data_IF_557558745705
#
_entry.id   IF_557558745705
#
_cell.length_a   1.000
_cell.length_b   1.000
_cell.length_c   1.000
_cell.angle_alpha   90.00
_cell.angle_beta   90.00
_cell.angle_gamma   90.00
#
_symmetry.space_group_name_H-M   'P 1'
#
loop_
_entity.id
_entity.type
_entity.pdbx_description
1 polymer ?
#
# COMPACT_ATOMS: atom_id res chain seq x y z
N UNK A 1 -21.38 28.24 -0.89
CA UNK A 1 -20.99 27.20 -1.64
C UNK A 1 -19.31 27.24 -1.60
N UNK A 2 -18.96 27.90 -0.04
CA UNK A 2 -17.53 27.35 0.52
C UNK A 2 -17.63 26.77 1.36
N UNK A 3 -18.57 25.82 1.21
CA UNK A 3 -19.67 24.85 2.44
C UNK A 3 -19.15 23.74 2.76
N UNK A 4 -17.95 23.47 2.20
CA UNK A 4 -17.46 22.20 2.86
C UNK A 4 -17.14 22.41 4.70
N UNK A 5 -17.80 21.74 5.78
CA UNK A 5 -17.47 21.86 7.13
C UNK A 5 -15.90 21.57 7.36
N UNK A 6 -15.45 20.94 6.29
CA UNK A 6 -13.43 20.60 6.64
C UNK A 6 -12.68 21.74 5.62
N UNK A 7 -12.33 22.34 6.93
CA UNK A 7 -11.41 23.40 6.37
C UNK A 7 -10.27 22.66 5.13
N UNK A 8 -9.66 22.03 5.30
CA UNK A 8 -8.70 21.18 4.88
C UNK A 8 -9.28 20.63 3.09
N UNK A 9 -10.67 20.33 3.23
CA UNK A 9 -11.14 20.75 1.56
C UNK A 9 -11.57 21.63 1.30
N UNK A 10 -11.61 22.32 1.65
CA UNK A 10 -12.46 24.03 1.52
C UNK A 10 -11.03 24.49 0.82
N UNK A 11 -10.05 24.69 1.25
CA UNK A 11 -8.77 25.14 0.77
C UNK A 11 -7.86 24.16 -0.49
N UNK A 12 -8.35 22.85 -0.80
CA UNK A 12 -7.67 22.29 -1.83
C UNK A 12 -8.60 22.11 -2.66
N UNK A 13 -9.86 21.56 -2.54
CA UNK A 13 -10.82 21.62 -3.60
C UNK A 13 -11.61 22.48 -4.11
N UNK A 14 -11.85 22.65 -5.68
CA UNK A 14 -12.07 23.35 -6.32
C UNK A 14 -13.85 23.50 -6.01
N UNK A 15 -14.90 24.75 -5.51
CA UNK A 15 -16.35 24.25 -5.68
C UNK A 15 -16.60 24.23 -6.65
N UNK A 16 -16.33 24.43 -8.09
CA UNK A 16 -16.71 24.42 -9.17
C UNK A 16 -16.68 23.04 -9.92
N UNK A 17 -16.98 22.05 -10.38
CA UNK A 17 -16.75 21.45 -11.64
C UNK A 17 -17.53 21.60 -13.10
N UNK A 18 -16.20 21.19 -14.01
CA UNK A 18 -16.24 21.50 -15.43
C UNK A 18 -17.06 20.34 -16.42
N UNK A 19 -18.53 19.62 -16.15
CA UNK A 19 -18.69 18.54 -16.87
C UNK A 19 -18.08 17.94 -18.34
N UNK A 20 -18.17 19.14 -19.18
CA UNK A 20 -17.46 19.16 -20.61
C UNK A 20 -16.07 18.12 -20.76
N UNK A 21 -15.26 18.55 -19.85
CA UNK A 21 -13.88 18.00 -19.83
C UNK A 21 -14.04 16.37 -20.22
N UNK A 22 -13.30 16.37 -21.66
CA UNK A 22 -13.30 14.79 -21.69
C UNK A 22 -11.98 13.79 -20.85
N UNK A 23 -12.55 12.96 -20.29
CA UNK A 23 -11.82 11.81 -19.59
C UNK A 23 -11.41 11.13 -20.24
N UNK A 24 -12.15 10.20 -21.17
CA UNK A 24 -11.26 8.43 -21.39
C UNK A 24 -11.02 9.41 -23.41
N UNK A 25 -9.73 9.41 -23.01
CA UNK A 25 -9.20 9.82 -24.45
C UNK A 25 -8.53 8.45 -24.82
N UNK A 26 -8.02 8.98 -26.11
CA UNK A 26 -6.91 7.43 -26.81
C UNK A 26 -5.72 7.46 -25.55
N UNK A 27 -4.92 8.60 -25.41
CA UNK A 27 -4.54 8.61 -24.58
C UNK A 27 -4.40 7.89 -23.43
N UNK A 28 -5.55 8.04 -22.57
CA UNK A 28 -5.40 6.82 -21.41
C UNK A 28 -5.41 5.57 -21.49
N UNK A 29 -5.98 5.14 -22.66
CA UNK A 29 -5.91 3.87 -23.11
C UNK A 29 -4.10 3.38 -23.41
N UNK A 30 -3.91 4.00 -24.32
CA UNK A 30 -2.20 3.69 -24.98
C UNK A 30 -0.92 4.14 -24.17
N UNK A 31 -1.34 4.55 -23.29
CA UNK A 31 -0.51 5.21 -21.58
C UNK A 31 -0.83 4.60 -20.69
N UNK A 32 -1.70 4.50 -20.21
CA UNK A 32 -2.39 3.71 -18.93
C UNK A 32 -2.28 2.79 -19.22
N UNK A 33 -2.68 1.90 -19.98
CA UNK A 33 -2.78 0.38 -20.50
C UNK A 33 -1.50 -0.32 -20.02
N UNK A 34 -0.36 -0.09 -20.68
CA UNK A 34 0.82 -0.16 -20.71
C UNK A 34 1.50 -0.14 -19.22
N UNK A 35 1.23 1.07 -18.75
CA UNK A 35 1.74 1.53 -17.16
C UNK A 35 0.93 0.81 -15.99
N UNK A 36 -0.46 0.51 -16.13
CA UNK A 36 -0.67 -0.40 -14.90
C UNK A 36 -0.14 -1.48 -15.39
N UNK A 37 -0.29 -2.28 -16.39
CA UNK A 37 0.53 -3.64 -16.61
C UNK A 37 2.38 -3.55 -15.54
N UNK A 38 2.89 -2.92 -16.43
CA UNK A 38 4.03 -2.60 -15.52
C UNK A 38 3.90 -2.67 -14.03
N UNK A 39 3.26 -1.08 -13.60
CA UNK A 39 2.91 -0.97 -11.92
C UNK A 39 2.89 -2.16 -10.95
N UNK A 40 1.81 -3.21 -11.87
CA UNK A 40 1.20 -4.64 -11.58
C UNK A 40 2.63 -5.56 -11.04
N UNK A 41 3.17 -5.64 -12.16
CA UNK A 41 4.43 -6.44 -12.14
C UNK A 41 5.17 -6.13 -11.05
N UNK A 42 5.46 -4.65 -11.19
CA UNK A 42 6.60 -4.14 -10.14
C UNK A 42 6.05 -4.37 -8.99
N UNK A 43 4.52 -3.87 -8.28
CA UNK A 43 4.05 -4.03 -7.05
C UNK A 43 4.25 -5.69 -6.53
N UNK A 44 4.36 -6.56 -7.60
CA UNK A 44 4.14 -8.22 -6.89
C UNK A 44 5.28 -8.40 -6.89
N UNK A 45 6.22 -8.19 -7.44
CA UNK A 45 7.65 -8.36 -6.87
C UNK A 45 8.02 -7.72 -5.90
N UNK A 46 7.79 -6.46 -5.51
CA UNK A 46 7.92 -5.59 -3.94
C UNK A 46 6.97 -6.18 -3.09
N UNK A 47 5.74 -6.97 -3.50
CA UNK A 47 5.35 -7.30 -2.75
C UNK A 47 5.59 -9.11 -1.38
N UNK A 48 6.75 -9.18 -2.06
CA UNK A 48 7.62 -10.59 -1.91
C UNK A 48 8.84 -10.02 -0.66
N UNK A 49 9.25 -9.04 -0.71
CA UNK A 49 10.23 -8.01 0.29
C UNK A 49 10.15 -7.79 1.34
N UNK A 50 10.68 -8.73 2.38
CA UNK A 50 10.41 -7.98 3.56
C UNK A 50 10.57 -6.92 3.64
N UNK A 51 10.94 -5.90 3.45
CA UNK A 51 10.90 -4.03 3.19
C UNK A 51 10.05 -4.08 1.90
N UNK A 52 8.70 -3.78 2.37
CA UNK A 52 7.84 -3.50 1.19
C UNK A 52 8.20 -2.12 0.49
N UNK A 53 8.71 -2.27 -1.40
CA UNK A 53 8.87 -0.91 -1.84
C UNK A 53 7.80 -0.47 -2.45
N UNK A 54 7.03 0.44 -1.88
CA UNK A 54 6.04 1.21 -2.95
C UNK A 54 6.40 2.27 -3.42
N UNK A 55 6.00 2.20 -4.54
CA UNK A 55 6.01 3.80 -5.88
C UNK A 55 4.65 4.42 -5.48
N UNK A 56 5.05 5.68 -5.16
CA UNK A 56 3.84 6.14 -4.39
C UNK A 56 3.03 6.81 -5.81
N UNK A 57 1.96 7.02 -5.24
CA UNK A 57 1.00 7.39 -6.37
C UNK A 57 1.28 8.74 -7.32
N UNK A 58 1.98 9.57 -6.13
CA UNK A 58 2.25 10.73 -6.81
C UNK A 58 3.32 11.02 -7.81
N UNK A 59 4.43 10.12 -7.08
CA UNK A 59 5.71 9.40 -8.09
C UNK A 59 4.90 9.53 -9.77
N UNK A 60 3.61 8.24 -9.57
CA UNK A 60 2.71 8.21 -11.43
C UNK A 60 2.31 9.38 -11.98
N UNK A 61 1.71 9.72 -11.17
CA UNK A 61 1.29 11.40 -11.14
C UNK A 61 2.05 12.16 -11.95
N UNK A 62 3.26 12.20 -12.01
CA UNK A 62 4.14 13.19 -12.25
C UNK A 62 4.82 12.52 -13.70
N UNK A 63 4.93 11.48 -13.66
CA UNK A 63 5.46 10.64 -15.03
C UNK A 63 4.18 11.10 -16.12
N UNK A 64 3.04 10.83 -15.64
CA UNK A 64 1.84 10.60 -16.08
C UNK A 64 1.83 12.10 -16.78
N UNK A 65 1.72 12.98 -15.59
CA UNK A 65 1.65 14.23 -16.29
C UNK A 65 3.11 14.68 -17.53
N UNK A 66 4.15 14.36 -17.90
CA UNK A 66 4.99 14.30 -18.36
C UNK A 66 5.02 13.89 -19.61
N UNK A 67 4.48 12.40 -19.67
CA UNK A 67 3.95 11.82 -20.74
C UNK A 67 2.83 11.81 -21.92
N UNK A 68 2.26 12.78 -20.71
CA UNK A 68 0.44 13.14 -21.62
C UNK A 68 0.43 14.41 -22.33
N UNK A 69 1.66 15.26 -21.26
CA UNK A 69 1.52 16.40 -22.26
C UNK A 69 2.61 15.98 -23.31
N UNK A 70 3.20 15.41 -23.40
CA UNK A 70 3.88 15.01 -24.93
C UNK A 70 3.34 14.40 -25.75
N UNK A 71 2.45 13.32 -25.24
CA UNK A 71 1.17 13.13 -26.39
C UNK A 71 0.26 13.80 -26.98
N UNK A 72 -0.21 14.85 -25.73
CA UNK A 72 -0.72 15.88 -26.87
C UNK A 72 -0.48 16.51 -27.48
N UNK A 73 1.06 17.00 -27.19
CA UNK A 73 1.92 17.66 -28.49
C UNK A 73 2.01 17.24 -29.30
N UNK A 74 2.62 15.41 -29.35
CA UNK A 74 2.49 15.09 -30.80
C UNK A 74 1.62 14.49 -31.83
N UNK A 75 0.52 13.91 -30.74
CA UNK A 75 -0.29 13.13 -31.48
C UNK A 75 -1.46 14.41 -32.51
N UNK A 76 -1.59 13.39 -33.57
CA UNK A 76 -2.18 14.54 -34.62
C UNK A 76 -4.12 14.54 -34.07
N UNK A 77 -4.58 16.06 -34.04
CA UNK A 77 -5.97 15.86 -34.13
C UNK A 77 -6.67 15.37 -35.27
N UNK A 78 -6.83 14.00 -35.58
CA UNK A 78 -7.39 13.17 -36.47
C UNK A 78 -8.44 12.10 -35.97
N UNK A 79 -9.47 12.08 -36.96
CA UNK A 79 -10.65 11.23 -36.03
C UNK A 79 -10.53 10.02 -37.61
N UNK A 80 -10.12 9.21 -36.48
CA UNK A 80 -9.46 7.96 -37.22
C UNK A 80 -10.90 7.23 -36.88
N UNK A 81 -11.88 6.70 -38.21
CA UNK A 81 -13.11 5.13 -38.41
C UNK A 81 -12.23 4.22 -38.56
N UNK A 82 -12.69 3.08 -37.68
CA UNK A 82 -12.36 2.21 -37.74
C UNK A 82 -12.99 1.23 -39.12
N UNK A 83 -12.02 0.63 -39.73
CA UNK A 83 -12.21 -0.35 -41.16
C UNK A 83 -13.48 -1.21 -40.98
N UNK A 84 -14.79 -0.88 -41.89
CA UNK A 84 -15.82 -2.25 -41.97
C UNK A 84 -16.73 -1.80 -40.39
N UNK A 85 -16.70 -0.90 -39.72
CA UNK A 85 -17.76 -0.69 -38.54
C UNK A 85 -18.02 1.35 -38.54
N UNK A 86 -18.94 1.76 -37.84
CA UNK A 86 -19.35 2.76 -38.26
C UNK A 86 -18.55 3.87 -37.25
N UNK A 87 -18.17 3.34 -35.85
CA UNK A 87 -17.24 4.09 -34.96
C UNK A 87 -16.26 4.68 -35.50
N UNK A 88 -16.27 5.48 -34.88
CA UNK A 88 -14.88 6.85 -35.15
C UNK A 88 -14.40 7.52 -33.82
N UNK A 89 -13.08 7.26 -33.74
CA UNK A 89 -12.38 7.80 -32.61
C UNK A 89 -11.31 8.74 -33.00
N UNK A 90 -11.22 10.20 -31.81
CA UNK A 90 -10.26 10.80 -32.27
C UNK A 90 -9.16 10.78 -31.39
N UNK A 91 -7.98 10.78 -32.25
CA UNK A 91 -6.42 10.47 -31.53
C UNK A 91 -5.89 11.57 -30.41
N UNK A 92 -6.87 13.21 -30.96
CA UNK A 92 -6.57 13.95 -29.83
C UNK A 92 -7.43 15.12 -30.21
N UNK A 93 -8.23 14.77 -29.23
CA UNK A 93 -10.09 15.58 -29.11
C UNK A 93 -9.89 16.51 -28.30
N UNK A 94 -8.73 16.70 -26.92
CA UNK A 94 -8.84 18.06 -26.52
C UNK A 94 -7.52 17.96 -25.85
N UNK A 95 -6.85 19.50 -25.14
CA UNK A 95 -5.49 19.28 -24.42
C UNK A 95 -5.82 18.63 -23.47
N UNK A 96 -4.40 17.94 -23.01
CA UNK A 96 -4.65 17.27 -21.46
C UNK A 96 -5.30 18.50 -20.60
N UNK A 97 -6.08 17.55 -19.84
CA UNK A 97 -6.61 18.16 -18.49
C UNK A 97 -6.72 17.06 -17.71
N UNK A 98 -6.95 17.65 -16.12
CA UNK A 98 -6.85 17.67 -14.91
C UNK A 98 -7.69 16.18 -15.16
N UNK A 99 -9.09 16.22 -15.22
CA UNK A 99 -10.31 14.74 -15.18
C UNK A 99 -9.39 13.41 -16.03
N UNK A 100 -8.66 13.81 -17.17
CA UNK A 100 -7.78 12.71 -17.88
C UNK A 100 -6.89 12.35 -17.01
N UNK A 101 -5.91 13.26 -16.53
CA UNK A 101 -4.79 13.09 -15.36
C UNK A 101 -5.44 12.15 -14.76
N UNK A 102 -6.46 12.55 -13.90
CA UNK A 102 -7.18 12.07 -12.49
C UNK A 102 -7.21 10.07 -12.96
N UNK A 103 -8.23 9.87 -13.72
CA UNK A 103 -8.33 8.93 -14.66
C UNK A 103 -7.47 8.21 -14.52
N UNK A 104 -7.04 8.64 -15.46
CA UNK A 104 -5.14 7.59 -15.93
C UNK A 104 -4.43 7.06 -14.85
N UNK A 105 -4.81 8.20 -13.90
CA UNK A 105 -3.85 7.69 -12.31
C UNK A 105 -4.58 6.57 -11.67
N UNK A 106 -5.85 6.78 -11.54
CA UNK A 106 -7.10 5.53 -11.20
C UNK A 106 -6.57 4.44 -12.08
N UNK A 107 -6.67 4.07 -13.51
CA UNK A 107 -6.19 3.16 -13.67
C UNK A 107 -4.54 2.74 -13.77
N UNK A 108 -3.64 3.49 -13.53
CA UNK A 108 -2.78 2.47 -13.41
C UNK A 108 -2.12 2.36 -11.84
N UNK A 109 -3.06 3.12 -11.15
CA UNK A 109 -2.73 3.18 -9.49
C UNK A 109 -3.47 1.39 -8.81
N UNK A 110 -4.42 1.10 -9.94
CA UNK A 110 -5.46 -0.18 -9.34
C UNK A 110 -4.60 -1.33 -9.66
N UNK A 111 -3.65 -1.39 -8.56
CA UNK A 111 -2.75 -2.37 -8.39
C UNK A 111 -2.80 -3.59 -7.33
N UNK A 112 -3.32 -4.37 -7.35
CA UNK A 112 -3.54 -5.48 -6.46
C UNK A 112 -4.80 -5.92 -6.67
N UNK A 113 -4.60 -7.68 -6.18
CA UNK A 113 -5.90 -8.63 -5.96
C UNK A 113 -5.48 -9.51 -4.88
N UNK A 114 -6.66 -9.53 -4.37
CA UNK A 114 -6.19 -10.55 -3.16
C UNK A 114 -6.61 -11.97 -3.73
N UNK A 115 -7.02 -12.24 -4.86
CA UNK A 115 -7.25 -13.15 -5.60
C UNK A 115 -5.86 -13.91 -5.78
N UNK A 116 -4.37 -12.97 -6.44
CA UNK A 116 -3.70 -13.20 -6.74
C UNK A 116 -2.30 -13.83 -5.22
N UNK A 117 -2.95 -13.14 -4.09
CA UNK A 117 -2.07 -13.74 -2.70
C UNK A 117 -2.51 -15.24 -3.04
N UNK A 118 -3.42 -15.39 -2.68
CA UNK A 118 -4.39 -17.08 -2.65
C UNK A 118 -3.68 -18.07 -3.45
N UNK A 119 -3.46 -17.25 -5.00
CA UNK A 119 -2.83 -18.29 -5.79
C UNK A 119 -1.89 -18.27 -5.46
N UNK A 120 -0.84 -17.47 -5.04
CA UNK A 120 0.80 -17.33 -5.05
C UNK A 120 0.83 -18.22 -3.38
N UNK A 121 0.07 -18.16 -1.95
CA UNK A 121 -0.16 -19.03 -1.30
C UNK A 121 -0.09 -20.75 -1.49
N UNK A 122 -1.19 -20.87 -2.54
CA UNK A 122 -1.39 -22.42 -3.05
C UNK A 122 -0.31 -22.67 -3.49
N UNK A 123 0.55 -22.00 -4.47
CA UNK A 123 1.85 -22.39 -5.09
C UNK A 123 2.77 -22.92 -4.26
N UNK A 124 3.22 -21.34 -3.38
CA UNK A 124 4.46 -21.74 -2.48
C UNK A 124 4.57 -22.77 -1.32
N UNK A 125 3.25 -22.72 -0.50
CA UNK A 125 2.78 -23.23 0.82
C UNK A 125 2.68 -24.68 0.67
N UNK A 126 1.56 -25.15 -0.29
CA UNK A 126 0.90 -26.51 -0.84
C UNK A 126 1.01 -26.83 -2.18
N UNK A 127 2.22 -26.10 -2.93
CA UNK A 127 3.07 -27.18 -3.97
C UNK A 127 2.31 -26.96 -5.04
N UNK A 128 0.56 -26.51 -5.02
CA UNK A 128 -0.65 -26.84 -5.76
C UNK A 128 -0.42 -25.66 -7.19
N UNK A 129 -0.24 -26.10 -8.41
CA UNK A 129 -0.18 -25.46 -9.63
C UNK A 129 -2.17 -25.29 -9.20
N UNK A 130 -2.38 -24.23 -9.98
CA UNK A 130 -3.86 -24.02 -10.77
C UNK A 130 -3.74 -23.78 -11.70
N UNK A 131 -4.58 -23.94 -12.63
CA UNK A 131 -4.62 -23.64 -13.75
C UNK A 131 -4.94 -22.28 -14.43
N UNK A 132 -4.83 -21.99 -15.38
CA UNK A 132 -4.83 -20.61 -15.49
C UNK A 132 -6.18 -19.69 -15.85
N UNK A 133 -6.93 -20.93 -16.26
CA UNK A 133 -8.06 -19.66 -16.47
C UNK A 133 -8.91 -19.70 -14.81
N UNK A 134 -8.70 -20.67 -14.04
CA UNK A 134 -9.72 -21.01 -12.78
C UNK A 134 -8.24 -19.27 -12.17
N UNK A 135 -7.45 -19.55 -12.21
CA UNK A 135 -6.65 -18.55 -11.60
C UNK A 135 -6.81 -17.11 -12.18
N UNK A 136 -7.34 -16.54 -13.29
CA UNK A 136 -7.51 -15.77 -13.97
C UNK A 136 -9.15 -15.10 -13.49
N UNK A 137 -10.33 -16.12 -13.47
CA UNK A 137 -11.26 -15.94 -13.04
C UNK A 137 -11.42 -15.33 -11.61
N UNK A 138 -10.33 -16.41 -10.45
CA UNK A 138 -10.44 -15.75 -9.46
C UNK A 138 -9.70 -14.25 -9.01
N UNK A 139 -8.91 -14.39 -9.83
CA UNK A 139 -8.33 -12.56 -10.10
C UNK A 139 -8.71 -11.70 -10.05
N UNK A 140 -9.57 -12.04 -11.42
CA UNK A 140 -10.88 -10.55 -11.97
C UNK A 140 -11.63 -10.96 -11.30
N UNK A 141 -13.06 -11.60 -10.58
CA UNK A 141 -13.89 -12.04 -9.39
C UNK A 141 -13.40 -10.98 -8.30
N UNK A 142 -12.76 -11.34 -7.48
CA UNK A 142 -12.06 -10.90 -6.63
C UNK A 142 -11.60 -9.10 -6.73
N UNK A 143 -11.17 -8.96 -7.93
CA UNK A 143 -11.22 -7.54 -8.20
C UNK A 143 -12.37 -6.78 -8.63
N UNK A 144 -13.54 -7.15 -9.20
CA UNK A 144 -14.84 -6.63 -9.55
C UNK A 144 -15.37 -6.71 -8.26
N UNK A 145 -15.31 -7.51 -6.86
CA UNK A 145 -15.50 -7.78 -6.28
C UNK A 145 -15.56 -5.97 -5.25
N UNK A 146 -14.30 -5.78 -5.30
CA UNK A 146 -14.27 -4.56 -4.73
C UNK A 146 -14.63 -3.47 -4.93
N UNK A 147 -14.67 -3.23 -6.55
CA UNK A 147 -15.18 -2.02 -7.27
C UNK A 147 -16.97 -2.12 -7.19
N UNK A 148 -17.39 -2.99 -6.64
CA UNK A 148 -18.41 -3.70 -6.43
C UNK A 148 -19.05 -2.82 -5.37
N UNK A 149 -18.38 -3.53 -3.97
CA UNK A 149 -18.40 -2.68 -2.52
C UNK A 149 -18.31 -1.11 -3.13
N UNK A 150 -16.95 -0.61 -3.56
CA UNK A 150 -17.70 1.11 -3.82
C UNK A 150 -18.17 1.48 -4.39
N UNK A 151 -19.26 1.23 -5.04
CA UNK A 151 -20.02 1.53 -5.78
C UNK A 151 -21.53 1.30 -4.82
N UNK A 152 -21.60 0.20 -3.94
CA UNK A 152 -22.60 0.23 -2.68
C UNK A 152 -22.26 1.30 -1.82
N UNK A 153 -21.44 1.83 -1.27
CA UNK A 153 -21.00 2.38 0.06
C UNK A 153 -20.72 4.19 -0.74
N UNK A 154 -20.92 4.50 -2.39
CA UNK A 154 -20.40 6.20 -3.11
C UNK A 154 -21.28 6.90 -2.36
N UNK A 155 -22.79 6.33 -1.54
CA UNK A 155 -23.72 7.28 -0.99
C UNK A 155 -23.32 7.69 0.22
N UNK A 156 -22.09 6.70 1.53
CA UNK A 156 -21.58 7.05 2.30
C UNK A 156 -20.51 7.82 2.39
N UNK A 157 -19.80 7.18 1.71
CA UNK A 157 -18.44 7.72 1.71
C UNK A 157 -17.65 8.76 1.34
N UNK A 158 -18.87 8.91 -0.20
CA UNK A 158 -17.81 9.86 -1.17
C UNK A 158 -19.12 10.57 -0.69
N UNK A 159 -20.82 10.58 -1.11
CA UNK A 159 -21.21 12.16 -1.15
C UNK A 159 -21.71 12.82 0.14
N UNK A 160 -21.33 12.09 1.38
CA UNK A 160 -21.50 12.56 2.82
C UNK A 160 -20.30 13.88 2.62
N UNK A 161 -20.57 15.05 3.29
CA UNK A 161 -19.51 15.95 3.04
C UNK A 161 -19.04 16.36 4.58
N UNK A 162 -19.10 15.09 5.16
CA UNK A 162 -18.30 14.73 6.37
C UNK A 162 -17.31 13.92 6.29
N UNK A 163 -17.34 13.48 5.66
CA UNK A 163 -16.47 12.07 5.10
C UNK A 163 -15.71 12.63 4.52
N UNK A 164 -14.07 12.34 4.52
CA UNK A 164 -13.16 12.81 3.96
C UNK A 164 -11.65 12.20 3.77
N UNK A 165 -11.05 11.87 2.53
CA UNK A 165 -9.94 10.97 2.61
C UNK A 165 -8.60 11.61 2.22
N UNK A 166 -7.82 11.87 3.46
CA UNK A 166 -6.47 12.66 3.51
C UNK A 166 -5.59 12.23 2.45
N UNK A 167 -5.74 11.18 2.25
CA UNK A 167 -4.36 10.61 0.75
C UNK A 167 -4.81 11.35 -0.67
N UNK A 168 -6.53 11.52 -0.11
CA UNK A 168 -6.90 12.21 -1.47
C UNK A 168 -6.64 13.65 -1.69
N UNK A 169 -6.76 13.98 -1.03
CA UNK A 169 -6.67 15.26 -0.43
C UNK A 169 -5.45 16.10 -0.67
N UNK A 170 -3.84 15.08 -0.12
CA UNK A 170 -2.71 15.33 -1.16
C UNK A 170 -2.62 14.73 -2.22
N UNK A 171 -3.43 14.04 -2.80
CA UNK A 171 -3.07 13.93 -4.55
C UNK A 171 -3.67 15.25 -5.14
N UNK A 172 -5.35 15.72 -4.67
CA UNK A 172 -5.60 16.52 -5.50
C UNK A 172 -4.51 18.01 -5.18
N UNK A 173 -4.30 18.17 -4.41
CA UNK A 173 -3.28 19.43 -4.53
C UNK A 173 -2.27 18.84 -5.11
N UNK A 174 -1.57 18.20 -5.70
CA UNK A 174 -0.68 17.53 -6.34
C UNK A 174 -1.09 17.41 -7.90
N UNK A 175 -2.46 17.23 -8.18
CA UNK A 175 -3.33 17.87 -9.41
C UNK A 175 -3.13 19.00 -10.16
N UNK A 176 -3.62 19.65 -8.68
CA UNK A 176 -3.34 21.81 -9.19
C UNK A 176 -2.31 21.79 -9.11
N UNK A 177 -0.96 21.71 -8.41
CA UNK A 177 0.25 22.03 -8.38
C UNK A 177 0.80 21.71 -9.80
N UNK A 178 0.38 20.81 -10.34
CA UNK A 178 0.68 20.52 -11.97
C UNK A 178 0.05 21.12 -12.76
N UNK A 179 -1.28 21.50 -12.84
CA UNK A 179 -2.49 21.58 -14.10
C UNK A 179 -2.49 23.30 -13.72
N UNK A 180 -2.52 24.42 -12.57
CA UNK A 180 -2.19 25.09 -12.02
C UNK A 180 -1.54 26.15 -12.58
N UNK A 181 -1.45 27.39 -13.12
CA UNK A 181 0.07 28.29 -13.73
C UNK A 181 0.24 28.54 -12.43
N UNK A 182 1.68 28.74 -12.20
CA UNK A 182 2.09 28.53 -10.85
C UNK A 182 2.27 30.21 -10.79
N UNK A 183 1.75 31.17 -10.12
CA UNK A 183 2.10 32.20 -10.14
C UNK A 183 3.73 32.78 -9.25
N UNK A 184 4.81 32.66 -9.54
CA UNK A 184 5.93 32.87 -8.67
C UNK A 184 6.07 33.87 -7.72
N UNK A 185 6.01 33.87 -6.65
CA UNK A 185 6.11 34.90 -5.59
C UNK A 185 7.94 35.34 -5.61
N UNK A 186 7.56 36.73 -5.76
CA UNK A 186 8.86 37.48 -6.38
C UNK A 186 9.64 37.61 -4.99
N UNK A 187 11.19 36.70 -5.20
CA UNK A 187 12.35 36.40 -4.69
C UNK A 187 12.46 34.94 -4.43
N UNK A 188 11.23 33.77 -4.27
CA UNK A 188 11.10 32.35 -3.56
C UNK A 188 11.64 31.77 -4.91
N UNK A 189 11.40 30.67 -4.39
CA UNK A 189 11.99 28.88 -5.66
C UNK A 189 10.52 28.97 -6.11
N UNK A 190 10.53 28.54 -7.30
CA UNK A 190 8.71 28.05 -8.51
C UNK A 190 9.55 26.94 -7.71
N UNK A 191 7.90 26.24 -7.68
CA UNK A 191 7.36 24.89 -6.62
C UNK A 191 7.77 23.89 -7.70
N UNK A 192 8.76 24.00 -8.47
CA UNK A 192 8.93 22.92 -9.61
C UNK A 192 10.74 23.15 -9.21
N UNK A 193 11.21 23.70 -8.87
CA UNK A 193 12.38 23.78 -8.38
C UNK A 193 12.86 23.42 -6.77
N UNK A 194 12.07 23.79 -5.81
CA UNK A 194 11.63 23.55 -4.60
C UNK A 194 11.44 21.32 -4.69
N UNK A 195 10.57 21.61 -5.02
CA UNK A 195 10.19 19.64 -6.13
C UNK A 195 11.56 18.81 -6.38
N UNK A 196 12.35 19.43 -7.31
CA UNK A 196 13.49 18.90 -7.63
C UNK A 196 14.79 19.23 -6.75
N UNK A 197 15.05 20.10 -5.93
CA UNK A 197 16.02 20.01 -4.65
C UNK A 197 15.64 18.91 -4.08
N UNK A 198 14.18 18.98 -3.22
CA UNK A 198 13.92 18.34 -2.20
C UNK A 198 14.04 16.62 -2.78
N UNK A 199 13.63 16.15 -3.77
CA UNK A 199 13.67 15.29 -4.63
C UNK A 199 15.30 14.73 -4.86
N UNK A 200 16.10 15.69 -4.95
CA UNK A 200 17.60 15.14 -5.41
C UNK A 200 18.22 15.03 -3.62
N UNK A 201 17.58 16.18 -2.94
CA UNK A 201 18.12 15.08 -1.53
C UNK A 201 17.73 14.36 -0.74
N UNK A 202 16.36 13.57 -1.12
CA UNK A 202 16.05 12.39 -0.74
C UNK A 202 16.47 11.37 -1.13
N UNK A 203 17.00 11.56 -2.23
CA UNK A 203 17.82 10.25 -3.65
C UNK A 203 18.74 10.00 -2.64
N UNK A 204 19.76 11.63 -2.09
CA UNK A 204 21.35 11.12 -1.89
C UNK A 204 21.12 10.67 -0.76
N UNK A 205 20.02 11.38 0.29
CA UNK A 205 20.22 10.39 1.53
C UNK A 205 19.63 8.63 1.69
N UNK A 206 18.59 8.67 0.89
CA UNK A 206 17.62 7.39 0.98
C UNK A 206 19.33 6.20 0.58
N UNK A 207 20.76 6.65 -0.44
CA UNK A 207 22.22 6.17 -0.71
C UNK A 207 22.66 5.57 1.10
N UNK A 208 22.43 6.09 1.80
CA UNK A 208 22.90 6.27 2.98
C UNK A 208 22.57 4.80 4.31
N UNK A 209 20.89 5.12 4.71
CA UNK A 209 20.47 3.72 4.97
C UNK A 209 20.54 2.08 3.96
N UNK A 210 20.47 2.50 2.32
CA UNK A 210 20.20 1.27 1.98
C UNK A 210 21.97 0.58 1.69
N UNK A 211 22.94 1.41 1.41
CA UNK A 211 24.24 0.96 1.40
C UNK A 211 25.34 1.25 2.33
N UNK A 212 25.71 2.83 3.13
CA UNK A 212 26.76 2.79 3.74
C UNK A 212 26.53 2.69 5.37
N UNK A 213 24.87 3.12 5.58
CA UNK A 213 24.99 2.82 6.99
C UNK A 213 23.51 2.31 7.43
N UNK A 214 23.28 0.35 7.20
CA UNK A 214 22.65 0.54 7.47
C UNK A 214 21.34 -0.04 8.89
N UNK A 215 22.60 0.30 9.92
CA UNK A 215 22.08 0.56 11.12
C UNK A 215 20.74 1.61 11.53
N UNK A 216 21.06 2.73 10.66
CA UNK A 216 20.15 3.68 10.83
C UNK A 216 18.65 3.13 10.52
N UNK A 217 18.58 2.20 10.05
CA UNK A 217 17.37 1.62 10.11
C UNK A 217 16.40 1.42 10.83
N UNK A 218 16.91 1.05 12.40
CA UNK A 218 16.49 0.52 13.36
C UNK A 218 18.07 1.01 14.70
N UNK A 219 18.07 2.36 14.63
CA UNK A 219 18.81 2.34 16.06
C UNK A 219 17.93 1.87 17.56
N UNK A 220 18.18 0.84 18.10
CA UNK A 220 17.67 0.44 19.07
C UNK A 220 18.38 0.93 20.30
N UNK A 221 17.86 1.85 21.19
CA UNK A 221 18.93 2.42 22.07
C UNK A 221 18.94 1.45 23.52
N UNK A 222 17.73 0.91 23.48
CA UNK A 222 17.72 -0.41 24.75
C UNK A 222 18.67 -1.65 24.31
N UNK A 223 18.86 -2.03 23.23
CA UNK A 223 19.67 -3.24 22.72
C UNK A 223 21.23 -2.78 23.27
N UNK A 224 21.52 -1.52 22.97
CA UNK A 224 22.70 -0.94 23.16
C UNK A 224 23.01 -0.76 24.58
N UNK A 225 22.23 -0.63 25.56
CA UNK A 225 22.65 -0.28 26.76
C UNK A 225 22.88 -2.27 27.49
N UNK A 226 21.72 -2.68 27.16
CA UNK A 226 21.56 -3.65 27.66
C UNK A 226 22.06 -5.19 26.92
N UNK A 227 22.82 -5.14 26.27
CA UNK A 227 23.63 -6.61 25.40
C UNK A 227 23.14 -7.51 25.78
N UNK A 228 23.10 -8.31 26.37
CA UNK A 228 23.33 -9.56 27.07
C UNK A 228 21.95 -9.96 27.71
N UNK A 229 21.03 -9.20 27.42
CA UNK A 229 19.96 -9.33 28.36
C UNK A 229 18.87 -9.69 27.10
N UNK A 230 18.53 -11.20 27.12
CA UNK A 230 17.19 -11.46 26.55
C UNK A 230 16.52 -10.69 25.81
N UNK A 231 15.33 -10.49 27.06
CA UNK A 231 14.45 -10.25 27.84
C UNK A 231 14.40 -7.95 26.88
N UNK A 232 15.91 -7.50 27.48
CA UNK A 232 16.14 -6.24 27.06
C UNK A 232 16.07 -6.41 25.23
N UNK A 233 16.57 -7.15 24.65
CA UNK A 233 17.10 -7.61 22.69
C UNK A 233 15.33 -7.83 22.55
N UNK A 234 14.18 -8.23 23.20
CA UNK A 234 12.71 -8.65 22.71
C UNK A 234 12.27 -7.56 22.84
N UNK A 235 12.20 -6.80 24.62
CA UNK A 235 11.36 -5.26 24.48
C UNK A 235 11.83 -4.10 23.19
N UNK A 236 13.69 -4.10 23.41
CA UNK A 236 14.07 -2.84 22.73
C UNK A 236 14.48 -2.96 21.16
N UNK A 237 14.48 -4.38 20.35
CA UNK A 237 14.50 -4.61 18.69
C UNK A 237 13.76 -3.94 18.18
N UNK A 238 14.03 -3.15 17.23
CA UNK A 238 12.89 -2.43 16.48
C UNK A 238 12.35 -3.48 15.45
N UNK A 239 13.92 -4.45 15.16
CA UNK A 239 13.32 -5.47 13.91
C UNK A 239 13.04 -6.75 14.26
N UNK A 240 13.35 -7.13 15.50
CA UNK A 240 12.58 -8.90 15.88
C UNK A 240 11.82 -8.56 17.47
N UNK A 241 11.70 -7.63 18.02
CA UNK A 241 10.88 -7.73 18.97
C UNK A 241 9.73 -5.94 19.17
N UNK A 242 9.81 -5.16 20.60
CA UNK A 242 8.78 -4.58 20.58
C UNK A 242 9.00 -3.29 19.98
N UNK A 243 10.33 -3.02 19.88
CA UNK A 243 10.72 -1.64 19.34
C UNK A 243 10.64 -0.44 20.42
N UNK A 244 10.39 -0.88 21.52
CA UNK A 244 10.36 -0.21 22.82
C UNK A 244 11.67 1.07 22.74
N UNK A 245 11.42 2.28 22.42
CA UNK A 245 13.36 3.17 21.96
C UNK A 245 14.43 2.56 21.24
N UNK A 246 13.25 2.33 19.92
CA UNK A 246 13.85 2.09 18.75
C UNK A 246 13.47 3.46 17.96
N UNK A 247 14.57 3.89 17.37
CA UNK A 247 14.36 5.40 16.44
C UNK A 247 14.71 4.75 14.47
N UNK A 248 14.31 4.92 13.83
CA UNK A 248 14.48 4.84 12.50
C UNK A 248 14.73 6.43 11.92
N UNK A 249 16.11 6.39 10.98
CA UNK A 249 16.23 7.99 10.68
C UNK A 249 15.82 7.23 8.51
N UNK A 250 15.45 5.97 8.53
CA UNK A 250 15.23 5.56 7.15
C UNK A 250 13.70 5.50 7.04
N UNK A 251 13.66 7.16 6.03
CA UNK A 251 12.11 6.78 5.60
C UNK A 251 11.18 5.77 5.06
N UNK A 252 12.05 5.42 3.56
CA UNK A 252 11.23 3.51 3.78
C UNK A 252 10.87 2.73 4.58
N UNK A 253 11.78 2.55 5.68
CA UNK A 253 11.25 1.73 6.79
C UNK A 253 10.07 1.76 7.67
N UNK A 254 9.95 3.45 7.97
CA UNK A 254 8.97 3.99 8.92
C UNK A 254 7.46 3.92 7.86
N UNK A 255 7.71 4.62 6.91
CA UNK A 255 6.42 4.40 5.84
C UNK A 255 6.21 2.85 4.60
N UNK A 256 7.13 1.88 4.75
CA UNK A 256 6.79 0.83 4.12
C UNK A 256 5.23 0.12 4.50
N UNK A 257 4.95 -0.18 5.79
CA UNK A 257 3.50 -0.46 5.80
C UNK A 257 2.43 0.53 6.76
N UNK A 258 3.06 1.65 6.92
CA UNK A 258 1.60 2.57 7.90
C UNK A 258 1.15 3.85 6.82
N UNK A 259 2.20 3.86 5.77
CA UNK A 259 2.09 5.23 4.99
C UNK A 259 2.85 6.49 5.69
N UNK A 260 2.56 7.30 4.42
CA UNK A 260 3.18 8.36 4.22
C UNK A 260 2.36 9.53 6.06
N UNK A 261 2.60 9.49 7.05
CA UNK A 261 2.07 10.30 8.31
C UNK A 261 2.34 11.77 8.02
N UNK A 262 2.73 12.37 7.18
CA UNK A 262 2.86 13.32 6.65
C UNK A 262 0.87 14.10 6.02
N UNK A 263 0.34 13.18 5.26
CA UNK A 263 -0.62 13.47 5.05
C UNK A 263 -2.23 12.77 6.07
N UNK A 264 -1.78 12.59 7.14
CA UNK A 264 -2.88 12.35 8.38
C UNK A 264 -2.90 13.63 8.93
N UNK A 265 -4.29 13.14 9.58
CA UNK A 265 -4.60 14.33 10.45
C UNK A 265 -4.08 13.73 11.49
N UNK A 266 -3.97 15.06 12.72
CA UNK A 266 -3.29 14.91 13.73
C UNK A 266 -3.99 13.94 14.84
N UNK A 267 -5.67 14.04 14.85
CA UNK A 267 -6.25 13.31 15.73
C UNK A 267 -6.01 11.89 15.30
N UNK A 268 -6.15 11.10 14.01
CA UNK A 268 -5.87 10.35 12.97
C UNK A 268 -4.56 9.47 13.73
N UNK A 269 -3.48 10.07 13.70
CA UNK A 269 -1.98 9.63 13.92
C UNK A 269 -2.08 9.23 15.42
N UNK A 270 -2.57 10.27 16.20
CA UNK A 270 -2.42 10.24 17.78
C UNK A 270 -4.02 8.67 17.86
N UNK A 271 -4.70 8.52 17.44
CA UNK A 271 -5.55 6.94 17.62
C UNK A 271 -4.72 6.20 17.05
N UNK A 272 -3.86 6.26 16.12
CA UNK A 272 -3.22 4.74 15.54
C UNK A 272 -2.51 4.87 16.42
N UNK A 273 -1.45 5.81 17.51
CA UNK A 273 -0.51 6.00 18.90
C UNK A 273 -1.18 4.93 19.51
N UNK A 274 -2.00 5.30 19.77
CA UNK A 274 -2.80 4.78 21.19
C UNK A 274 -2.84 3.39 20.88
N UNK A 275 -3.76 2.65 19.76
CA UNK A 275 -4.35 1.86 19.09
C UNK A 275 -2.75 0.88 19.29
N UNK A 276 -1.55 1.38 18.49
CA UNK A 276 -0.53 0.26 19.36
C UNK A 276 0.01 0.39 19.97
N UNK A 277 0.17 1.36 21.34
CA UNK A 277 0.46 1.58 22.55
C UNK A 277 -0.13 0.53 22.82
N UNK A 278 -1.44 0.38 23.56
CA UNK A 278 -2.41 -0.17 23.91
C UNK A 278 -2.24 -2.19 23.69
N UNK A 279 -2.11 -2.28 22.30
CA UNK A 279 -2.15 -3.70 21.62
C UNK A 279 -0.50 -3.86 21.72
N UNK A 280 0.57 -3.30 21.38
CA UNK A 280 1.93 -3.68 21.30
C UNK A 280 2.74 -3.50 22.57
N UNK A 281 1.97 -2.80 23.40
CA UNK A 281 2.70 -2.28 24.50
C UNK A 281 2.33 -2.77 25.71
N UNK A 282 1.00 -2.86 26.17
CA UNK A 282 0.18 -3.38 27.10
C UNK A 282 -0.33 -4.96 27.09
N UNK A 283 -1.41 -5.18 25.99
CA UNK A 283 -2.11 -6.66 25.50
C UNK A 283 -0.97 -7.67 25.56
N UNK A 284 -0.34 -7.55 24.22
CA UNK A 284 1.15 -8.67 24.22
C UNK A 284 1.93 -8.77 24.86
N UNK A 285 2.56 -7.64 25.64
CA UNK A 285 3.03 -7.76 26.85
C UNK A 285 2.44 -9.09 27.80
N UNK A 286 1.19 -8.58 28.21
CA UNK A 286 0.47 -8.77 29.18
C UNK A 286 0.35 -10.19 28.97
N UNK A 287 -0.01 -11.06 27.39
CA UNK A 287 -0.20 -12.17 27.37
C UNK A 287 0.56 -13.20 27.55
N UNK A 288 1.75 -12.33 26.89
CA UNK A 288 2.83 -12.95 26.81
C UNK A 288 3.42 -13.92 28.13
N UNK A 289 3.77 -12.69 29.11
CA UNK A 289 4.35 -12.86 30.18
C UNK A 289 3.07 -13.78 31.29
N UNK A 290 1.69 -13.30 30.79
CA UNK A 290 1.10 -14.68 31.69
C UNK A 290 0.84 -15.70 30.89
N UNK A 291 1.57 -16.01 30.04
CA UNK A 291 1.61 -17.27 29.39
C UNK A 291 -0.01 -17.68 28.59
N UNK A 292 -0.78 -17.00 28.84
CA UNK A 292 -1.61 -17.25 27.67
C UNK A 292 -1.55 -17.74 26.76
N UNK A 293 -2.52 -18.48 26.04
CA UNK A 293 -2.31 -19.34 24.69
C UNK A 293 -0.96 -20.63 24.91
N UNK A 294 -0.12 -20.43 25.72
CA UNK A 294 1.06 -21.11 26.15
C UNK A 294 2.11 -20.22 25.60
N UNK A 295 2.11 -19.04 25.26
CA UNK A 295 3.36 -17.99 24.42
C UNK A 295 4.46 -18.25 24.85
N UNK A 296 4.80 -18.74 25.94
CA UNK A 296 6.31 -19.01 26.44
C UNK A 296 7.07 -19.55 25.74
N UNK A 297 6.46 -20.32 24.87
CA UNK A 297 7.24 -21.89 23.93
C UNK A 297 7.93 -21.14 22.77
N UNK A 298 6.92 -20.03 22.49
CA UNK A 298 7.49 -19.29 21.49
C UNK A 298 8.27 -18.06 21.60
N UNK A 299 8.62 -17.45 20.32
CA UNK A 299 9.25 -15.74 20.77
C UNK A 299 7.92 -14.99 20.61
N UNK A 300 8.45 -14.15 21.53
CA UNK A 300 6.93 -12.58 21.98
C UNK A 300 6.81 -12.10 20.23
N UNK A 301 7.72 -12.24 19.27
CA UNK A 301 7.42 -11.03 18.18
C UNK A 301 7.84 -12.33 16.88
N UNK A 302 7.20 -12.98 16.66
CA UNK A 302 7.18 -13.55 14.97
C UNK A 302 5.77 -13.81 14.19
N UNK A 303 5.83 -14.17 12.50
CA UNK A 303 5.00 -14.28 11.90
C UNK A 303 5.20 -15.55 11.44
N UNK A 304 5.72 -16.70 11.85
CA UNK A 304 5.76 -17.79 11.88
C UNK A 304 4.89 -18.50 12.95
N UNK A 305 4.19 -19.43 12.16
CA UNK A 305 4.18 -20.78 13.17
C UNK A 305 4.12 -21.69 13.49
N UNK A 306 3.48 -22.43 14.90
CA UNK A 306 4.43 -23.13 15.93
C UNK A 306 3.68 -24.56 16.53
N UNK A 307 4.49 -25.71 16.03
CA UNK A 307 3.56 -26.46 17.04
C UNK A 307 3.65 -26.50 18.63
N UNK A 308 2.83 -27.26 19.30
CA UNK A 308 2.91 -27.67 20.50
C UNK A 308 4.36 -28.02 21.14
N UNK A 309 5.20 -28.22 20.64
CA UNK A 309 6.18 -28.26 21.13
C UNK A 309 7.63 -26.99 21.03
N UNK A 310 6.47 -25.98 20.12
CA UNK A 310 7.50 -24.40 20.32
C UNK A 310 8.70 -24.73 18.64
N UNK A 311 8.43 -25.87 18.14
CA UNK A 311 9.19 -25.83 17.12
C UNK A 311 8.05 -25.19 15.86
N UNK A 312 8.85 -24.76 14.35
CA UNK A 312 7.94 -24.15 13.33
C UNK A 312 7.35 -25.39 12.46
N UNK A 313 5.88 -25.52 12.62
CA UNK A 313 4.82 -25.64 12.31
C UNK A 313 5.41 -26.76 10.91
N UNK A 314 5.39 -27.99 10.82
CA UNK A 314 5.48 -28.61 9.46
C UNK A 314 4.14 -29.05 8.67
N UNK A 315 3.63 -28.40 7.85
CA UNK A 315 2.99 -28.46 6.94
C UNK A 315 2.48 -29.90 6.23
N UNK A 316 3.83 -29.96 5.76
CA UNK A 316 3.90 -31.62 4.68
C UNK A 316 3.89 -32.80 5.53
N UNK A 317 3.11 -32.59 6.87
CA UNK A 317 2.81 -33.68 7.91
C UNK A 317 1.26 -33.61 7.63
N UNK A 318 0.48 -32.65 7.55
CA UNK A 318 -0.80 -33.17 7.58
C UNK A 318 -1.40 -33.02 6.00
N UNK A 319 -1.19 -31.97 5.40
CA UNK A 319 -1.28 -32.52 4.06
C UNK A 319 -0.11 -33.36 3.08
N UNK A 320 -1.05 -34.20 2.19
CA UNK A 320 -0.15 -34.55 1.36
C UNK A 320 0.18 -34.50 0.14
N UNK A 321 1.31 -33.83 0.03
CA UNK A 321 1.71 -32.98 -1.00
C UNK A 321 1.72 -34.24 -2.09
N UNK A 322 1.72 -35.43 -2.55
CA UNK A 322 2.15 -36.17 -3.54
C UNK A 322 1.01 -36.55 -4.58
N UNK A 323 -0.61 -37.06 -4.19
CA UNK A 323 -1.08 -37.59 -4.72
C UNK A 323 -2.55 -36.23 -4.89
N UNK A 324 -2.87 -35.89 -3.87
CA UNK A 324 -4.10 -34.81 -3.66
C UNK A 324 -4.02 -33.78 -2.54
N UNK A 325 -3.84 -32.75 -2.88
CA UNK A 325 -3.60 -31.78 -1.72
C UNK A 325 -4.81 -31.64 -0.97
N UNK A 326 -5.19 -32.60 0.00
CA UNK A 326 -6.29 -33.44 0.85
C UNK A 326 -6.14 -33.27 2.66
N UNK A 327 -6.79 -32.76 3.35
CA UNK A 327 -5.92 -32.38 4.39
C UNK A 327 -6.54 -33.87 5.23
N UNK A 328 -5.33 -34.27 6.02
CA UNK A 328 -5.34 -35.31 6.98
C UNK A 328 -5.92 -35.08 8.15
N UNK A 329 -7.01 -35.37 8.38
CA UNK A 329 -7.37 -34.96 9.70
C UNK A 329 -6.66 -35.51 10.82
N UNK A 330 -6.58 -37.11 11.10
CA UNK A 330 -5.74 -38.13 12.06
C UNK A 330 -4.40 -37.35 11.95
N UNK A 331 -3.37 -37.43 11.16
CA UNK A 331 -1.70 -36.94 11.17
C UNK A 331 -2.00 -35.75 11.74
N UNK A 332 -3.09 -34.57 11.38
CA UNK A 332 -3.20 -33.56 12.15
C UNK A 332 -3.75 -33.97 13.51
N UNK A 333 -4.40 -34.40 14.52
CA UNK A 333 -4.87 -34.78 15.42
C UNK A 333 -3.59 -35.27 15.77
N UNK A 334 -2.83 -36.33 15.21
CA UNK A 334 -1.53 -37.31 15.79
C UNK A 334 -0.29 -36.15 16.22
N UNK A 335 -0.55 -35.08 15.15
CA UNK A 335 0.91 -34.15 14.97
C UNK A 335 1.08 -32.84 16.14
N UNK A 336 -0.02 -32.08 15.93
CA UNK A 336 -0.27 -30.90 16.63
C UNK A 336 -1.27 -29.93 16.25
N UNK A 337 -1.60 -29.25 17.34
CA UNK A 337 -2.31 -28.14 17.07
C UNK A 337 -1.54 -27.05 16.15
N UNK A 338 -1.89 -25.89 15.36
CA UNK A 338 -1.54 -24.90 15.04
C UNK A 338 -1.45 -23.77 16.66
N UNK A 339 -0.42 -23.51 16.54
CA UNK A 339 0.09 -22.11 17.61
C UNK A 339 0.43 -20.57 16.48
N UNK A 340 -0.04 -19.96 17.35
CA UNK A 340 0.95 -18.55 16.97
C UNK A 340 0.85 -18.05 17.97
N UNK A 341 1.88 -16.81 17.55
CA UNK A 341 2.11 -16.06 18.05
C UNK A 341 1.56 -15.15 18.88
N UNK A 342 1.37 -14.60 20.44
CA UNK A 342 0.54 -13.56 20.50
C UNK A 342 0.39 -12.34 19.97
N UNK A 343 1.47 -12.19 18.98
CA UNK A 343 1.82 -10.81 18.18
C UNK A 343 0.61 -11.21 16.75
N UNK A 344 1.02 -12.42 16.62
CA UNK A 344 -0.06 -12.77 15.49
C UNK A 344 -1.56 -12.75 16.33
N UNK A 345 -1.82 -13.26 16.59
CA UNK A 345 -3.03 -13.21 17.38
C UNK A 345 -3.52 -12.18 17.39
N UNK A 346 -3.33 -11.62 18.31
CA UNK A 346 -3.95 -9.93 18.33
C UNK A 346 -3.75 -9.22 16.81
N UNK A 347 -2.90 -9.32 15.78
CA UNK A 347 -2.87 -8.66 14.86
C UNK A 347 -3.74 -8.84 14.04
N UNK A 348 -4.34 -10.38 13.84
CA UNK A 348 -5.52 -11.09 13.04
C UNK A 348 -6.52 -10.84 14.10
N UNK A 349 -7.07 -10.54 15.37
CA UNK A 349 -7.97 -10.08 16.07
C UNK A 349 -8.34 -8.97 15.74
N UNK A 350 -7.43 -7.70 15.89
CA UNK A 350 -7.77 -6.12 15.44
C UNK A 350 -7.57 -6.13 14.20
N UNK A 351 -7.25 -6.70 13.54
CA UNK A 351 -7.39 -6.47 12.06
C UNK A 351 -9.14 -6.90 11.31
N UNK A 352 -9.62 -7.94 12.29
CA UNK A 352 -10.87 -8.51 11.48
C UNK A 352 -12.11 -6.94 12.17
N UNK A 353 -11.28 -6.20 13.42
CA UNK A 353 -12.48 -4.91 13.91
C UNK A 353 -12.20 -3.73 13.60
N UNK A 354 -10.84 -3.79 12.31
CA UNK A 354 -10.55 -2.36 11.41
C UNK A 354 -11.57 -2.30 10.18
#
# INVERSE_FOLDING_TARGET
MDDSPIEQVRLTVPSTDDPTLQVLTFRLWILGVPLCILQSVLFRIASFRQQFVYISPASIDIFLFGGCNLLARVLPNKVVRIPGTRWSFSLNPCSFNIKEHIAMSIFVNSVGSPGFYNISIAKIFYRKEIHILPALLLVISTQFLGFGFAGLFLKVFVDSPYMWWPNVIASISLYRALHEQDKRPKGGLSRYQFFFIVCAAIFGYSIIPAYFFQSVTALSFVCWIWKDSITAQQIGSGMNGLGVGSISLDWMTMTSFLGSPLVLPSFAIFNRLIGFIVVAYIIIPFSYWSNAFEARKFPLFSTNIYDSQGHKYNVSRIIDSNTTVTFNQEAYDNYSKIYFTTSLIYSYAFILAQ
#
